data_IF_672146378296
#
_entry.id   IF_672146378296
#
_cell.length_a   1.000
_cell.length_b   1.000
_cell.length_c   1.000
_cell.angle_alpha   90.00
_cell.angle_beta   90.00
_cell.angle_gamma   90.00
#
_symmetry.space_group_name_H-M   'P 1'
#
loop_
_entity.id
_entity.type
_entity.pdbx_description
1 polymer ?
#
# COMPACT_ATOMS: atom_id res chain seq x y z
N UNK A 1 -57.94 18.26 -34.00
CA UNK A 1 -56.51 16.88 -34.17
C UNK A 1 -55.32 17.61 -34.83
N UNK A 2 -54.18 17.25 -34.23
CA UNK A 2 -53.09 17.58 -34.62
C UNK A 2 -52.12 18.63 -34.88
N UNK A 3 -51.41 19.35 -34.09
CA UNK A 3 -50.01 20.23 -34.12
C UNK A 3 -49.67 20.31 -33.07
N UNK A 4 -49.34 19.24 -32.12
CA UNK A 4 -48.66 19.69 -31.57
C UNK A 4 -47.34 18.52 -30.79
N UNK A 5 -47.02 17.74 -32.01
CA UNK A 5 -45.90 17.03 -31.80
C UNK A 5 -44.14 17.53 -32.02
N UNK A 6 -44.47 18.38 -32.48
CA UNK A 6 -42.53 18.49 -33.05
C UNK A 6 -41.58 18.94 -32.14
N UNK A 7 -42.16 19.65 -31.17
CA UNK A 7 -41.69 20.36 -29.85
C UNK A 7 -40.34 19.21 -28.87
N UNK A 8 -40.81 18.20 -28.81
CA UNK A 8 -40.22 17.48 -28.12
C UNK A 8 -39.10 16.67 -28.37
N UNK A 9 -38.90 16.35 -29.82
CA UNK A 9 -37.86 15.68 -29.81
C UNK A 9 -36.17 16.33 -30.45
N UNK A 10 -36.25 17.68 -30.15
CA UNK A 10 -35.11 18.61 -30.57
C UNK A 10 -33.66 18.51 -29.57
N UNK A 11 -34.05 18.16 -28.09
CA UNK A 11 -32.87 18.58 -27.41
C UNK A 11 -32.03 17.14 -26.25
N UNK A 12 -32.14 16.22 -27.19
CA UNK A 12 -31.55 15.18 -26.33
C UNK A 12 -30.20 15.03 -27.47
N UNK A 13 -29.17 15.78 -27.03
CA UNK A 13 -28.12 15.31 -27.79
C UNK A 13 -27.87 13.79 -27.07
N UNK A 14 -27.06 13.19 -27.81
CA UNK A 14 -26.61 11.75 -27.32
C UNK A 14 -25.59 12.14 -26.58
N UNK A 15 -25.73 11.37 -24.68
CA UNK A 15 -24.62 11.62 -24.04
C UNK A 15 -23.37 11.34 -24.69
N UNK A 16 -21.94 11.89 -24.92
CA UNK A 16 -21.17 11.50 -25.34
C UNK A 16 -20.56 9.49 -24.90
N UNK A 17 -20.87 8.73 -26.11
CA UNK A 17 -20.78 7.43 -26.41
C UNK A 17 -19.22 7.23 -24.61
N UNK A 18 -19.41 6.57 -23.69
CA UNK A 18 -18.01 6.15 -23.17
C UNK A 18 -17.23 5.83 -23.50
N UNK A 19 -16.11 6.53 -23.91
CA UNK A 19 -15.04 5.47 -25.10
C UNK A 19 -14.11 5.16 -23.61
N UNK A 20 -13.75 3.81 -23.66
CA UNK A 20 -12.85 3.13 -22.91
C UNK A 20 -11.40 2.92 -24.04
N UNK A 21 -10.42 3.50 -23.49
CA UNK A 21 -9.31 3.48 -24.45
C UNK A 21 -9.18 1.79 -24.24
N UNK A 22 -8.07 0.84 -25.61
CA UNK A 22 -7.46 -0.23 -25.27
C UNK A 22 -6.61 -0.54 -24.19
N UNK A 23 -6.83 -1.45 -23.36
CA UNK A 23 -5.65 -1.51 -21.98
C UNK A 23 -6.17 -0.72 -21.11
N UNK A 24 -6.98 0.31 -20.77
CA UNK A 24 -7.23 0.92 -19.57
C UNK A 24 -7.66 -0.12 -18.72
N UNK A 25 -8.79 -1.12 -18.77
CA UNK A 25 -9.13 -1.39 -17.58
C UNK A 25 -7.85 -2.03 -16.28
N UNK A 26 -7.06 -2.98 -17.43
CA UNK A 26 -5.72 -3.57 -16.70
C UNK A 26 -4.70 -2.53 -15.89
N UNK A 27 -4.47 -1.11 -17.02
CA UNK A 27 -3.60 -0.42 -16.31
C UNK A 27 -4.42 0.52 -14.72
N UNK A 28 -5.68 1.08 -14.82
CA UNK A 28 -6.55 0.68 -14.01
C UNK A 28 -6.65 0.04 -12.73
N UNK A 29 -6.92 -1.15 -13.01
CA UNK A 29 -6.56 -2.33 -11.84
C UNK A 29 -5.04 -2.07 -11.17
N UNK A 30 -4.12 -2.38 -11.91
CA UNK A 30 -2.83 -2.13 -11.32
C UNK A 30 -2.52 -0.96 -10.67
N UNK A 31 -3.09 0.00 -11.06
CA UNK A 31 -3.22 1.38 -10.50
C UNK A 31 -4.02 1.35 -9.18
N UNK A 32 -4.99 0.87 -9.31
CA UNK A 32 -5.88 0.93 -7.88
C UNK A 32 -5.17 -0.45 -7.17
N UNK A 33 -4.73 -1.46 -7.13
CA UNK A 33 -4.33 -2.47 -6.63
C UNK A 33 -3.11 -1.69 -5.97
N UNK A 34 -1.92 -0.82 -6.67
CA UNK A 34 -1.39 -0.28 -5.82
C UNK A 34 -1.32 0.78 -4.97
N UNK A 35 -2.80 1.78 -5.11
CA UNK A 35 -3.05 2.49 -4.50
C UNK A 35 -3.37 2.21 -3.18
N UNK A 36 -4.65 0.58 -3.08
CA UNK A 36 -4.97 0.69 -2.16
C UNK A 36 -4.14 -0.23 -1.01
N UNK A 37 -2.88 -0.66 -1.64
CA UNK A 37 -2.09 -1.86 -0.96
C UNK A 37 -1.18 -0.54 -0.36
N UNK A 38 -1.06 0.53 -0.52
CA UNK A 38 0.04 1.71 -0.09
C UNK A 38 -0.89 2.09 1.17
N UNK A 39 -2.90 2.25 1.14
CA UNK A 39 -3.69 2.51 2.30
C UNK A 39 -3.52 1.45 2.97
N UNK A 40 -3.43 0.07 2.72
CA UNK A 40 -3.29 -0.89 3.74
C UNK A 40 -2.40 -1.08 4.49
N UNK A 41 -0.82 -0.71 3.99
CA UNK A 41 0.29 -1.37 4.45
C UNK A 41 0.41 -0.07 5.49
N UNK A 42 -0.15 1.18 5.37
CA UNK A 42 0.12 2.54 6.38
C UNK A 42 -0.85 1.95 7.51
N UNK A 43 -1.86 1.61 7.22
CA UNK A 43 -3.19 1.48 8.17
C UNK A 43 -2.70 0.14 9.08
N UNK A 44 -2.51 -0.89 8.81
CA UNK A 44 -1.69 -2.04 9.33
C UNK A 44 -0.92 -2.06 10.22
N UNK A 45 0.37 -0.40 9.75
CA UNK A 45 1.57 -0.56 11.02
C UNK A 45 0.79 0.70 11.42
N UNK A 46 -0.14 1.80 11.59
CA UNK A 46 -0.42 2.31 12.34
C UNK A 46 -1.39 1.29 13.41
N UNK A 47 -2.07 0.16 13.21
CA UNK A 47 -2.69 -0.40 14.18
C UNK A 47 -2.26 -1.23 14.62
N UNK A 48 -0.35 -1.63 14.61
CA UNK A 48 0.12 -2.72 14.62
C UNK A 48 1.25 -1.60 15.98
N UNK A 49 1.31 -0.46 15.47
CA UNK A 49 1.61 0.54 16.06
C UNK A 49 0.72 1.00 17.52
N UNK A 50 -0.09 0.73 17.28
CA UNK A 50 -1.68 1.35 18.63
C UNK A 50 -1.71 -0.06 19.66
N UNK A 51 -1.45 -1.38 18.89
CA UNK A 51 -2.35 -2.53 19.81
C UNK A 51 -0.84 -2.99 20.27
N UNK A 52 0.32 -2.85 19.54
CA UNK A 52 1.67 -3.49 20.23
C UNK A 52 1.71 -2.70 22.06
N UNK A 53 2.07 -3.80 22.71
CA UNK A 53 1.82 -3.34 24.27
C UNK A 53 2.30 -4.80 24.79
N UNK A 54 2.93 -4.73 26.03
CA UNK A 54 3.79 -5.91 27.04
C UNK A 54 1.81 -6.70 27.32
N UNK A 55 2.37 -7.85 27.45
CA UNK A 55 1.56 -9.03 28.10
C UNK A 55 0.20 -8.65 27.44
N UNK A 56 -0.10 -8.80 25.95
CA UNK A 56 -1.33 -8.45 25.21
C UNK A 56 -2.10 -9.47 25.58
N UNK A 57 -3.34 -9.81 25.58
CA UNK A 57 -4.64 -10.31 25.96
C UNK A 57 -4.72 -11.37 24.23
N UNK A 58 -5.01 -12.19 24.51
CA UNK A 58 -5.17 -13.32 23.31
C UNK A 58 -6.17 -12.65 21.98
N UNK A 59 -6.81 -11.48 22.13
CA UNK A 59 -7.18 -10.96 21.33
C UNK A 59 -6.69 -9.89 20.68
N UNK A 60 -5.82 -9.53 21.37
CA UNK A 60 -4.82 -8.12 20.80
C UNK A 60 -4.02 -9.13 20.21
N UNK A 61 -3.06 -9.86 20.99
CA UNK A 61 -2.34 -10.85 20.10
C UNK A 61 -2.59 -11.31 18.80
N UNK A 62 -3.84 -12.29 18.73
CA UNK A 62 -4.11 -11.96 16.99
C UNK A 62 -4.67 -11.34 16.21
N UNK A 63 -5.33 -10.17 16.95
CA UNK A 63 -5.47 -8.76 15.81
C UNK A 63 -4.00 -8.55 15.18
N UNK A 64 -2.88 -8.59 16.21
CA UNK A 64 -0.98 -7.75 15.97
C UNK A 64 -0.73 -9.13 14.87
N UNK A 65 -1.02 -10.14 14.83
CA UNK A 65 -0.58 -11.02 13.70
C UNK A 65 -1.64 -11.38 12.27
N UNK A 66 -2.86 -10.79 12.91
CA UNK A 66 -3.69 -10.97 11.30
C UNK A 66 -3.12 -9.53 10.84
N UNK A 67 -3.06 -8.52 11.71
CA UNK A 67 -2.93 -7.24 10.58
C UNK A 67 -1.47 -7.70 10.19
N UNK A 68 -0.36 -8.01 10.67
CA UNK A 68 0.86 -8.05 10.02
C UNK A 68 0.94 -9.13 8.76
N UNK A 69 -0.24 -10.11 8.64
CA UNK A 69 -0.44 -10.80 7.35
C UNK A 69 -0.99 -9.75 6.29
N UNK A 70 -1.92 -8.59 6.91
CA UNK A 70 -2.17 -7.71 5.79
C UNK A 70 -1.80 -7.31 5.48
N UNK A 71 -0.59 -6.64 6.60
CA UNK A 71 0.48 -5.99 6.17
C UNK A 71 1.09 -6.60 5.02
N UNK A 72 1.72 -7.92 5.53
CA UNK A 72 2.50 -8.29 4.14
C UNK A 72 2.13 -8.73 3.13
N UNK A 73 0.85 -9.15 2.94
CA UNK A 73 -0.01 -9.25 1.49
C UNK A 73 -0.33 -7.98 1.05
N UNK A 74 -0.24 -7.03 1.56
CA UNK A 74 -0.19 -5.71 0.71
C UNK A 74 1.02 -4.87 0.28
N UNK A 75 2.38 -5.16 1.17
CA UNK A 75 3.20 -5.17 1.15
C UNK A 75 3.63 -5.66 -0.57
N UNK A 76 3.70 -7.17 -0.17
CA UNK A 76 3.84 -7.93 -1.54
C UNK A 76 3.10 -7.19 -2.81
N UNK A 77 1.83 -6.99 -2.93
CA UNK A 77 0.94 -6.93 -3.71
C UNK A 77 1.15 -5.23 -4.66
N UNK A 78 1.89 -4.13 -3.36
CA UNK A 78 2.35 -3.00 -3.91
C UNK A 78 3.67 -3.17 -4.54
N UNK A 79 4.36 -3.93 -4.18
CA UNK A 79 6.36 -4.13 -4.92
C UNK A 79 5.35 -4.46 -5.88
N UNK A 80 4.62 -5.57 -6.12
CA UNK A 80 4.23 -6.37 -7.57
C UNK A 80 3.91 -5.41 -9.27
N UNK A 81 2.57 -4.75 -8.24
CA UNK A 81 2.29 -3.58 -8.81
C UNK A 81 2.94 -2.13 -9.24
N UNK A 82 3.92 -2.00 -8.34
CA UNK A 82 4.60 -1.00 -8.71
C UNK A 82 6.18 -1.73 -9.78
N UNK A 83 6.49 -2.68 -9.61
CA UNK A 83 7.08 -3.46 -10.95
C UNK A 83 6.20 -3.54 -12.62
N UNK A 84 5.00 -3.74 -12.21
CA UNK A 84 3.73 -3.61 -13.13
C UNK A 84 3.52 -2.17 -13.89
N UNK A 85 3.27 -1.66 -12.90
CA UNK A 85 3.88 0.18 -13.68
C UNK A 85 5.23 0.82 -14.41
N UNK A 86 5.77 0.15 -13.32
CA UNK A 86 7.43 0.27 -14.16
C UNK A 86 7.52 -0.37 -15.69
N UNK A 87 6.84 -1.39 -15.94
CA UNK A 87 7.21 -2.20 -17.12
C UNK A 87 5.93 -2.09 -18.22
N UNK A 88 5.04 -1.97 -17.70
CA UNK A 88 3.50 -2.02 -18.49
C UNK A 88 2.96 -0.79 -18.62
N UNK A 89 2.51 -0.10 -17.43
CA UNK A 89 1.25 0.76 -17.14
C UNK A 89 1.77 1.98 -16.63
N UNK A 90 2.52 2.68 -16.45
CA UNK A 90 3.11 3.62 -16.45
C UNK A 90 4.04 4.88 -17.13
N UNK A 91 5.25 5.54 -17.06
CA UNK A 91 5.50 6.33 -17.71
C UNK A 91 6.89 5.80 -18.69
N UNK A 92 6.69 4.81 -18.60
CA UNK A 92 7.93 4.13 -19.32
C UNK A 92 9.35 3.77 -18.61
N UNK A 93 9.47 2.72 -18.65
CA UNK A 93 10.60 1.93 -18.00
C UNK A 93 11.56 2.50 -17.83
N UNK A 94 12.58 3.39 -18.76
CA UNK A 94 13.52 4.76 -18.95
C UNK A 94 13.17 5.75 -17.88
N UNK A 95 12.00 6.49 -17.78
CA UNK A 95 11.60 7.46 -16.94
C UNK A 95 11.87 6.83 -15.52
N UNK A 96 11.87 5.49 -15.44
CA UNK A 96 11.75 5.21 -13.78
C UNK A 96 13.33 5.26 -13.49
N UNK A 97 14.04 4.02 -14.67
CA UNK A 97 15.63 3.81 -14.22
C UNK A 97 16.47 4.14 -14.23
N UNK A 98 16.14 5.88 -14.80
CA UNK A 98 17.43 6.74 -15.05
C UNK A 98 17.13 7.81 -13.88
N UNK A 99 16.02 7.77 -13.47
CA UNK A 99 15.66 9.05 -12.30
C UNK A 99 16.06 8.27 -10.97
N UNK A 100 17.50 9.18 -10.03
CA UNK A 100 18.21 8.77 -8.96
C UNK A 100 16.88 9.01 -7.84
N UNK A 101 15.45 9.34 -7.89
CA UNK A 101 14.54 9.90 -6.98
C UNK A 101 13.88 8.53 -6.82
N UNK A 102 13.65 7.66 -7.94
CA UNK A 102 13.00 6.22 -7.78
C UNK A 102 13.64 5.31 -7.46
N UNK A 103 15.48 5.46 -7.37
CA UNK A 103 15.89 4.11 -6.72
C UNK A 103 15.67 4.74 -5.31
N UNK A 104 16.02 5.87 -5.08
CA UNK A 104 15.67 6.32 -3.33
C UNK A 104 14.73 5.70 -2.88
N UNK A 105 13.14 6.11 -3.84
CA UNK A 105 11.77 5.27 -3.50
C UNK A 105 12.04 3.35 -3.21
N UNK A 106 12.52 3.20 -3.94
CA UNK A 106 12.66 1.48 -4.13
C UNK A 106 13.67 1.04 -2.61
N UNK A 107 14.97 1.45 -2.42
CA UNK A 107 15.64 1.42 -1.35
C UNK A 107 15.03 2.07 0.18
N UNK A 108 14.41 2.79 0.01
CA UNK A 108 13.47 3.25 1.18
C UNK A 108 12.48 2.32 1.48
N UNK A 109 11.70 2.28 0.57
CA UNK A 109 10.84 0.75 0.60
C UNK A 109 11.23 -0.07 0.94
N UNK A 110 11.92 -0.68 0.47
CA UNK A 110 12.86 -2.41 0.69
C UNK A 110 13.85 -2.09 2.13
N UNK A 111 14.56 -1.27 2.52
CA UNK A 111 14.57 -0.83 3.81
C UNK A 111 13.50 -0.78 5.12
N UNK A 112 12.95 -0.05 4.83
CA UNK A 112 11.02 -0.23 5.42
C UNK A 112 10.34 -1.79 5.41
N UNK A 113 10.84 -2.67 4.34
CA UNK A 113 9.84 -4.11 4.50
C UNK A 113 11.02 -4.99 4.94
N UNK A 114 12.47 -4.65 4.79
CA UNK A 114 13.53 -5.54 5.56
C UNK A 114 13.56 -5.32 7.17
N UNK A 115 13.05 -4.19 7.65
CA UNK A 115 13.26 -3.90 9.10
C UNK A 115 11.83 -4.35 9.35
N UNK A 116 10.72 -4.58 8.82
CA UNK A 116 9.46 -5.25 9.16
C UNK A 116 9.41 -6.77 9.06
N UNK A 117 10.37 -7.36 8.59
CA UNK A 117 10.66 -8.57 8.73
C UNK A 117 11.19 -9.07 10.51
N UNK A 118 11.65 -7.91 11.62
CA UNK A 118 11.90 -8.20 12.33
C UNK A 118 10.55 -8.53 13.34
N UNK A 119 9.24 -7.47 13.40
CA UNK A 119 7.99 -7.79 13.60
C UNK A 119 7.37 -9.21 13.50
N UNK A 120 7.15 -8.84 11.42
CA UNK A 120 6.96 -10.46 11.12
C UNK A 120 7.26 -11.50 11.91
N UNK A 121 8.57 -11.95 11.62
CA UNK A 121 9.29 -13.35 12.57
C UNK A 121 8.70 -13.29 13.92
N UNK A 122 8.56 -11.96 14.87
CA UNK A 122 8.35 -11.94 15.93
C UNK A 122 6.30 -12.55 16.67
N UNK A 123 5.95 -11.85 15.65
CA UNK A 123 4.23 -12.26 15.19
C UNK A 123 4.00 -14.01 15.40
N UNK A 124 4.68 -13.86 13.95
CA UNK A 124 4.60 -15.37 13.63
C UNK A 124 4.86 -16.41 14.98
N UNK A 125 6.24 -16.28 15.88
CA UNK A 125 6.17 -17.16 16.91
C UNK A 125 5.69 -17.19 17.81
N UNK A 126 4.50 -16.03 18.03
CA UNK A 126 3.40 -15.82 18.61
C UNK A 126 2.44 -16.93 18.21
N UNK A 127 1.86 -16.79 17.24
CA UNK A 127 0.88 -17.95 16.35
C UNK A 127 0.64 -19.40 17.07
N UNK A 128 2.00 -19.93 17.45
CA UNK A 128 2.62 -21.01 17.94
C UNK A 128 1.70 -21.32 19.36
N UNK A 129 2.14 -20.61 20.10
CA UNK A 129 1.17 -21.08 21.70
C UNK A 129 -0.21 -20.58 21.60
N UNK A 130 -0.29 -18.99 20.27
CA UNK A 130 -1.69 -18.99 20.85
C UNK A 130 -2.52 -20.20 20.48
N UNK A 131 -2.47 -20.55 19.00
CA UNK A 131 -2.91 -22.42 19.11
C UNK A 131 -3.24 -23.39 19.86
N UNK A 132 -1.85 -23.22 20.60
CA UNK A 132 -2.53 -23.86 21.92
C UNK A 132 -3.31 -23.57 23.40
N UNK A 133 -4.01 -22.45 22.91
CA UNK A 133 -4.61 -21.73 24.23
C UNK A 133 -3.59 -20.98 24.84
N UNK A 134 -2.07 -20.43 24.87
CA UNK A 134 -1.00 -20.05 25.61
C UNK A 134 -1.09 -18.36 25.07
N UNK A 135 -0.60 -17.73 25.89
CA UNK A 135 -0.23 -16.26 25.22
C UNK A 135 1.60 -16.01 25.33
N UNK A 136 1.38 -15.22 24.24
CA UNK A 136 2.83 -14.66 23.90
C UNK A 136 3.55 -14.31 25.35
N UNK A 137 4.35 -14.49 25.79
CA UNK A 137 5.07 -13.52 26.76
C UNK A 137 5.98 -12.02 26.03
N UNK A 138 5.23 -11.42 26.69
CA UNK A 138 5.88 -10.00 25.88
C UNK A 138 6.43 -9.49 26.60
N UNK A 139 7.63 -9.23 27.18
CA UNK A 139 8.27 -8.08 28.14
C UNK A 139 8.04 -6.87 27.57
N UNK A 140 8.12 -5.83 28.44
CA UNK A 140 8.21 -4.27 28.37
C UNK A 140 9.04 -4.50 27.26
N UNK A 141 10.64 -4.81 27.81
CA UNK A 141 11.35 -4.23 26.60
C UNK A 141 11.43 -4.40 25.04
N UNK A 142 11.04 -5.80 25.19
CA UNK A 142 10.30 -6.46 23.50
C UNK A 142 9.45 -5.06 22.70
N UNK A 143 7.99 -5.13 23.65
CA UNK A 143 7.31 -4.00 23.03
C UNK A 143 7.28 -2.63 23.56
N UNK A 144 8.68 -2.22 24.16
CA UNK A 144 9.40 -1.35 23.19
C UNK A 144 10.25 -1.05 22.45
N UNK A 145 10.83 -2.29 22.15
CA UNK A 145 11.52 -2.15 20.67
C UNK A 145 11.03 -2.19 19.36
N UNK A 146 9.83 -2.72 19.63
CA UNK A 146 8.89 -3.00 18.12
C UNK A 146 7.99 -1.70 18.41
N UNK A 147 7.73 -0.73 19.88
CA UNK A 147 7.20 0.22 19.02
C UNK A 147 8.18 1.25 18.30
N UNK A 148 9.27 1.15 18.87
CA UNK A 148 10.43 2.01 17.63
C UNK A 148 10.58 1.53 16.41
N UNK A 149 10.43 0.62 16.23
CA UNK A 149 10.77 -0.17 14.73
C UNK A 149 9.33 0.26 14.42
N UNK A 150 8.33 0.32 14.27
CA UNK A 150 7.33 0.62 13.93
C UNK A 150 7.26 1.94 13.61
N UNK A 151 7.58 2.97 14.80
CA UNK A 151 7.46 4.21 14.49
C UNK A 151 8.48 4.85 13.47
N UNK A 152 9.80 3.88 13.18
CA UNK A 152 10.68 4.13 12.38
C UNK A 152 9.88 3.63 10.79
N UNK A 153 9.11 2.57 10.66
CA UNK A 153 8.52 2.20 9.54
C UNK A 153 7.37 2.99 9.00
N UNK A 154 6.84 3.56 10.01
CA UNK A 154 5.98 4.65 10.04
C UNK A 154 6.14 5.81 9.15
N UNK A 155 7.65 6.46 9.30
CA UNK A 155 8.06 7.34 9.11
C UNK A 155 8.45 7.09 7.42
N UNK A 156 9.27 6.18 7.76
CA UNK A 156 10.14 5.52 6.22
C UNK A 156 8.75 5.74 5.08
N UNK A 157 7.82 5.06 5.57
CA UNK A 157 6.71 4.32 4.71
C UNK A 157 6.31 5.55 4.28
N UNK A 158 5.63 6.72 5.17
CA UNK A 158 4.78 7.79 4.54
C UNK A 158 5.97 8.91 3.59
N UNK A 159 7.18 8.46 3.94
CA UNK A 159 7.96 9.40 2.80
C UNK A 159 8.00 8.57 1.43
N UNK A 160 7.13 7.37 1.17
CA UNK A 160 7.69 7.07 0.23
C UNK A 160 6.57 7.48 -1.17
N UNK A 161 5.13 7.94 -0.64
CA UNK A 161 4.67 8.70 -1.46
C UNK A 161 4.50 10.25 -1.71
N UNK A 162 5.89 10.59 -0.95
CA UNK A 162 6.61 12.02 -1.23
C UNK A 162 7.36 12.19 -2.55
N UNK A 163 8.56 10.78 -2.25
CA UNK A 163 9.58 10.50 -3.38
C UNK A 163 8.83 10.57 -4.74
N UNK A 164 7.73 9.49 -4.51
CA UNK A 164 6.87 8.99 -5.46
C UNK A 164 6.00 10.61 -6.94
N UNK A 165 5.81 11.09 -5.49
CA UNK A 165 5.19 12.50 -5.98
C UNK A 165 5.93 13.02 -6.54
N UNK A 166 7.32 13.12 -6.01
CA UNK A 166 8.64 14.49 -6.83
C UNK A 166 9.05 13.64 -8.11
N UNK A 167 9.05 12.08 -8.16
CA UNK A 167 9.72 11.17 -9.46
C UNK A 167 8.53 11.70 -9.74
N UNK A 168 7.20 11.68 -10.03
CA UNK A 168 6.01 11.60 -11.16
C UNK A 168 6.00 13.07 -11.79
N UNK A 169 6.86 13.77 -11.16
CA UNK A 169 6.96 15.29 -11.56
C UNK A 169 8.38 15.39 -12.59
N UNK A 170 9.04 14.41 -12.95
CA UNK A 170 10.09 14.63 -13.58
C UNK A 170 11.72 15.07 -12.71
N UNK A 171 10.87 15.24 -11.19
CA UNK A 171 12.45 15.90 -10.17
C UNK A 171 13.53 14.67 -10.50
N UNK A 172 14.68 15.02 -10.52
CA UNK A 172 16.03 13.76 -10.52
C UNK A 172 16.05 14.03 -12.07
N UNK A 173 15.33 14.36 -13.01
CA UNK A 173 16.05 13.78 -14.39
C UNK A 173 16.70 15.58 -14.89
N UNK A 174 17.61 15.60 -15.59
CA UNK A 174 18.07 16.41 -16.63
C UNK A 174 17.26 17.25 -17.33
N UNK A 175 17.06 18.66 -17.37
CA UNK A 175 16.14 19.52 -17.89
C UNK A 175 15.97 19.57 -19.58
#
# INVERSE_FOLDING_TARGET
>A
MLALAPLLSAHLAPLPAFVFPTGVLPSAGVAYLHYISVMLCFGALVLERRLIQANPSKEVATTLVITDIVYGIAALTLLLSGILRVLHYGQGADFYTENPVFWWKVGLYLAVGGLSLYPTITYILWALPLRKGELPEVSEALAGRLRWILNIELVGFALIPVLATLMARGVGLAA
#
